data_IF_203405403883
#
_entry.id   IF_203405403883
#
_cell.length_a   1.000
_cell.length_b   1.000
_cell.length_c   1.000
_cell.angle_alpha   90.00
_cell.angle_beta   90.00
_cell.angle_gamma   90.00
#
_symmetry.space_group_name_H-M   'P 1'
#
loop_
_entity.id
_entity.type
_entity.pdbx_description
1 polymer ?
#
# COMPACT_ATOMS: atom_id res chain seq x y z
N UNK A 1 -7.46 2.41 23.84
CA UNK A 1 -8.35 1.96 23.40
C UNK A 1 -8.05 0.36 23.15
N UNK A 2 -9.00 -0.73 23.02
CA UNK A 2 -8.86 -1.68 22.60
C UNK A 2 -9.53 -1.56 20.92
N UNK A 3 -8.70 -1.51 20.08
CA UNK A 3 -9.08 -1.35 18.52
C UNK A 3 -9.70 -2.95 18.54
N UNK A 4 -10.81 -2.59 17.84
CA UNK A 4 -12.03 -3.56 17.29
C UNK A 4 -11.25 -4.51 15.94
N UNK A 5 -11.51 -5.74 16.17
CA UNK A 5 -10.92 -6.70 15.50
C UNK A 5 -11.51 -6.63 13.91
N UNK A 6 -10.93 -6.52 13.17
CA UNK A 6 -11.37 -5.84 12.00
C UNK A 6 -11.48 -7.44 10.21
N UNK A 7 -11.96 -7.43 9.94
CA UNK A 7 -12.33 -8.43 8.33
C UNK A 7 -12.42 -8.03 7.04
N UNK A 8 -11.84 -8.82 5.86
CA UNK A 8 -12.58 -8.26 4.97
C UNK A 8 -11.62 -9.03 3.70
N UNK A 9 -12.33 -9.09 2.50
CA UNK A 9 -12.05 -9.81 1.43
C UNK A 9 -10.40 -9.45 0.85
N UNK A 10 -9.47 -9.67 0.50
CA UNK A 10 -8.39 -9.22 0.53
C UNK A 10 -8.23 -9.06 -1.10
N UNK A 11 -8.59 -10.12 -2.26
CA UNK A 11 -8.53 -10.38 -3.36
C UNK A 11 -9.77 -9.62 -4.09
N UNK A 12 -10.02 -9.40 -5.51
CA UNK A 12 -11.04 -8.85 -6.55
C UNK A 12 -12.09 -9.83 -6.01
N UNK A 13 -13.51 -9.57 -6.24
CA UNK A 13 -14.54 -10.14 -5.83
C UNK A 13 -15.51 -10.67 -7.32
N UNK A 14 -14.46 -11.66 -8.14
CA UNK A 14 -14.75 -12.32 -9.14
C UNK A 14 -14.19 -13.50 -9.15
N UNK A 15 -14.56 -14.38 -9.80
CA UNK A 15 -14.27 -16.21 -9.88
C UNK A 15 -12.60 -16.17 -10.19
N UNK A 16 -12.34 -16.60 -9.30
CA UNK A 16 -10.59 -16.94 -9.31
C UNK A 16 -10.24 -18.38 -8.61
N UNK A 17 -9.40 -18.83 -8.70
CA UNK A 17 -8.42 -20.10 -8.16
C UNK A 17 -8.96 -20.12 -6.67
N UNK A 18 -8.01 -18.65 -6.20
CA UNK A 18 -7.79 -18.40 -4.44
C UNK A 18 -8.44 -17.12 -4.56
N UNK A 19 -9.22 -17.09 -3.39
CA UNK A 19 -9.81 -15.64 -2.45
C UNK A 19 -9.32 -15.57 -1.05
N UNK A 20 -8.73 -14.30 -0.87
CA UNK A 20 -8.29 -14.58 0.81
C UNK A 20 -9.18 -13.42 1.85
N UNK A 21 -9.69 -13.77 2.19
CA UNK A 21 -10.39 -12.82 3.77
C UNK A 21 -8.80 -12.46 4.54
N UNK A 22 -8.76 -11.30 4.43
CA UNK A 22 -7.64 -10.92 6.00
C UNK A 22 -8.67 -10.82 7.27
N UNK A 23 -8.14 -10.76 8.50
CA UNK A 23 -8.54 -10.86 9.48
C UNK A 23 -6.97 -9.77 10.42
N UNK A 24 -7.27 -8.75 11.01
CA UNK A 24 -6.55 -7.91 11.65
C UNK A 24 -6.92 -7.39 13.03
N UNK A 25 -6.54 -7.55 14.02
CA UNK A 25 -6.46 -6.93 15.69
C UNK A 25 -6.07 -8.09 16.38
N UNK A 26 -6.26 -7.54 17.77
CA UNK A 26 -6.11 -8.46 19.26
C UNK A 26 -6.65 -9.67 19.15
N UNK A 27 -8.06 -9.71 19.07
CA UNK A 27 -8.74 -10.97 18.61
C UNK A 27 -8.62 -11.96 17.28
N UNK A 28 -7.74 -11.40 16.27
CA UNK A 28 -7.91 -12.35 14.88
C UNK A 28 -7.58 -13.72 15.48
N UNK A 29 -6.79 -14.07 16.40
CA UNK A 29 -5.98 -15.69 16.64
C UNK A 29 -7.31 -16.33 17.29
N UNK A 30 -8.29 -15.23 18.00
CA UNK A 30 -9.37 -15.82 18.98
C UNK A 30 -10.78 -16.11 18.06
N UNK A 31 -10.64 -15.27 16.48
CA UNK A 31 -11.66 -15.10 15.71
C UNK A 31 -11.43 -16.69 14.65
N UNK A 32 -10.14 -16.91 14.27
CA UNK A 32 -9.96 -17.50 13.24
C UNK A 32 -9.46 -19.25 14.38
N UNK A 33 -9.70 -19.37 15.63
CA UNK A 33 -9.80 -20.66 16.06
C UNK A 33 -11.36 -21.05 16.44
N UNK A 34 -12.43 -20.38 16.17
CA UNK A 34 -13.69 -20.56 15.99
C UNK A 34 -13.92 -21.29 14.82
N UNK A 35 -13.66 -20.64 13.85
CA UNK A 35 -14.11 -20.71 12.13
C UNK A 35 -13.17 -21.87 11.72
N UNK A 36 -11.89 -22.09 11.90
CA UNK A 36 -10.97 -23.21 11.23
C UNK A 36 -11.10 -24.15 12.36
N UNK A 37 -10.70 -25.30 11.62
CA UNK A 37 -10.15 -26.87 12.10
C UNK A 37 -8.47 -27.04 11.27
N UNK A 38 -7.48 -27.48 11.87
CA UNK A 38 -6.91 -27.66 10.75
C UNK A 38 -6.99 -29.32 10.99
N UNK A 39 -6.36 -29.75 10.11
CA UNK A 39 -6.10 -31.04 9.21
C UNK A 39 -5.43 -32.03 10.65
N UNK A 40 -4.24 -31.38 11.19
CA UNK A 40 -3.45 -31.74 12.34
C UNK A 40 -4.59 -31.69 13.68
N UNK A 41 -4.94 -32.87 13.79
CA UNK A 41 -6.07 -32.50 15.12
C UNK A 41 -5.32 -31.86 16.48
N UNK A 42 -4.34 -31.88 16.81
CA UNK A 42 -3.72 -31.54 18.18
C UNK A 42 -2.96 -29.91 18.29
N UNK A 43 -3.44 -29.03 17.35
CA UNK A 43 -2.68 -27.80 16.78
C UNK A 43 -3.79 -26.95 16.90
N UNK A 44 -3.28 -25.95 18.28
CA UNK A 44 -4.59 -24.88 18.24
C UNK A 44 -3.32 -23.83 17.40
N UNK A 45 -4.30 -22.83 16.52
CA UNK A 45 -3.83 -21.44 15.81
C UNK A 45 -3.00 -20.42 16.69
N UNK A 46 -3.74 -20.62 17.57
CA UNK A 46 -3.22 -19.20 18.46
C UNK A 46 -1.65 -19.75 19.31
N UNK A 47 -0.88 -21.06 19.09
CA UNK A 47 0.07 -21.52 19.82
C UNK A 47 1.02 -21.80 18.34
N UNK A 48 0.84 -21.45 17.69
CA UNK A 48 1.63 -21.31 16.35
C UNK A 48 2.75 -20.26 16.33
N UNK A 49 3.78 -20.27 15.91
CA UNK A 49 4.80 -19.36 15.49
C UNK A 49 4.26 -18.47 14.20
N UNK A 50 4.71 -17.28 14.24
CA UNK A 50 4.68 -16.51 13.15
C UNK A 50 4.96 -17.07 11.61
N UNK A 51 4.47 -16.15 10.95
CA UNK A 51 4.79 -16.64 9.36
C UNK A 51 4.76 -17.93 9.39
N UNK A 52 3.68 -18.83 9.97
CA UNK A 52 3.16 -20.14 9.12
C UNK A 52 2.00 -20.60 8.72
N UNK A 53 2.08 -21.35 7.88
CA UNK A 53 0.70 -21.75 6.88
C UNK A 53 0.04 -23.29 7.30
N UNK A 54 -1.29 -23.13 7.87
CA UNK A 54 -2.04 -24.58 7.84
C UNK A 54 -2.82 -24.63 7.34
N UNK A 55 -3.00 -26.10 6.63
CA UNK A 55 -4.10 -26.39 6.32
C UNK A 55 -5.28 -27.29 6.94
N UNK A 56 -6.55 -26.78 6.57
CA UNK A 56 -7.48 -27.07 7.21
C UNK A 56 -9.48 -26.93 6.36
N UNK A 57 -10.19 -26.74 7.18
CA UNK A 57 -11.59 -26.40 7.02
C UNK A 57 -11.81 -25.60 7.52
N UNK A 58 -12.80 -24.55 6.85
CA UNK A 58 -13.64 -23.37 7.38
C UNK A 58 -14.99 -23.77 7.68
N UNK A 59 -15.48 -23.62 9.35
CA UNK A 59 -16.44 -24.02 8.95
C UNK A 59 -17.49 -22.95 9.55
N UNK A 60 -18.96 -22.40 9.28
CA UNK A 60 -19.97 -21.72 10.12
C UNK A 60 -20.40 -22.29 11.29
N UNK A 61 -20.45 -22.55 12.26
CA UNK A 61 -20.58 -23.80 13.49
C UNK A 61 -20.42 -24.73 12.94
N UNK A 62 -20.99 -25.88 12.45
CA UNK A 62 -21.41 -27.23 11.92
C UNK A 62 -21.07 -27.51 10.42
N UNK A 63 -21.54 -26.52 10.38
CA UNK A 63 -21.42 -26.48 8.31
C UNK A 63 -20.04 -26.32 7.58
N UNK A 64 -19.71 -27.45 7.28
CA UNK A 64 -18.13 -27.05 6.11
C UNK A 64 -18.48 -25.96 5.08
N UNK A 65 -17.84 -25.07 4.98
CA UNK A 65 -18.20 -23.85 4.02
C UNK A 65 -16.46 -24.46 2.98
N UNK A 66 -15.35 -24.55 3.46
CA UNK A 66 -14.29 -24.67 2.42
C UNK A 66 -13.23 -25.63 2.99
N UNK A 67 -12.48 -26.43 2.19
CA UNK A 67 -11.27 -26.47 2.35
C UNK A 67 -10.13 -25.51 1.86
N UNK A 68 -9.33 -24.69 3.06
CA UNK A 68 -8.09 -23.42 3.25
C UNK A 68 -6.98 -23.60 3.70
N UNK A 69 -6.27 -22.98 2.88
CA UNK A 69 -4.78 -22.74 4.08
C UNK A 69 -5.05 -21.31 4.90
N UNK A 70 -4.48 -21.27 5.93
CA UNK A 70 -4.68 -20.04 7.08
C UNK A 70 -3.09 -19.81 6.99
N UNK A 71 -2.90 -18.49 6.83
CA UNK A 71 -1.54 -17.88 7.32
C UNK A 71 -1.65 -17.21 8.51
N UNK A 72 -0.49 -17.38 9.43
CA UNK A 72 -0.75 -16.71 10.67
C UNK A 72 0.52 -15.52 10.71
N UNK A 73 -0.17 -14.45 11.09
CA UNK A 73 1.48 -13.44 10.99
C UNK A 73 1.14 -12.84 12.56
N UNK A 74 1.98 -12.88 13.64
CA UNK A 74 1.95 -12.18 14.98
C UNK A 74 2.14 -10.75 14.66
N UNK A 75 1.47 -10.15 15.46
CA UNK A 75 1.95 -8.67 15.77
C UNK A 75 3.89 -8.54 16.49
N UNK A 76 4.49 -7.63 16.67
CA UNK A 76 4.65 -6.28 15.50
C UNK A 76 4.88 -7.42 13.98
N UNK A 77 5.30 -8.66 13.67
CA UNK A 77 5.66 -8.80 12.92
C UNK A 77 4.33 -9.22 11.44
N UNK A 78 3.39 -8.20 11.23
CA UNK A 78 2.44 -8.46 10.39
C UNK A 78 2.51 -6.98 9.74
N UNK A 79 1.47 -6.94 8.69
CA UNK A 79 1.20 -5.79 7.88
C UNK A 79 0.91 -4.98 8.74
N UNK A 80 0.09 -4.96 9.45
CA UNK A 80 -0.50 -3.72 10.46
C UNK A 80 -0.22 -4.07 12.01
N UNK A 81 1.27 -4.52 12.21
CA UNK A 81 1.97 -4.68 13.10
C UNK A 81 0.73 -5.32 14.47
N UNK A 82 -0.57 -5.44 13.77
CA UNK A 82 -1.39 -6.18 14.62
C UNK A 82 -1.32 -7.75 14.71
N UNK A 83 -1.89 -8.80 14.99
CA UNK A 83 -1.67 -10.12 14.99
C UNK A 83 -3.11 -9.86 13.71
N UNK A 84 -2.24 -10.78 12.54
CA UNK A 84 -2.92 -10.81 11.19
C UNK A 84 -3.13 -12.19 10.71
N UNK A 85 -4.12 -12.87 10.29
CA UNK A 85 -5.01 -13.76 9.70
C UNK A 85 -5.05 -13.80 8.34
N UNK A 86 -4.87 -14.82 7.32
CA UNK A 86 -5.18 -14.40 6.29
C UNK A 86 -5.63 -15.99 5.96
N UNK A 87 -7.02 -16.24 5.53
CA UNK A 87 -8.06 -17.34 4.89
C UNK A 87 -7.69 -17.12 3.57
N UNK A 88 -7.00 -18.07 2.89
CA UNK A 88 -7.11 -18.69 1.45
C UNK A 88 -7.89 -19.36 1.43
N UNK A 89 -8.88 -19.47 0.53
CA UNK A 89 -10.18 -20.41 0.39
C UNK A 89 -10.20 -20.09 -0.93
N UNK A 90 -10.86 -20.81 -1.50
CA UNK A 90 -11.45 -20.95 -3.17
C UNK A 90 -12.57 -19.65 -3.65
N UNK A 91 -11.34 -19.18 -4.96
CA UNK A 91 -11.80 -17.78 -5.39
C UNK A 91 -13.57 -17.42 -5.65
N UNK A 92 -14.05 -18.57 -5.54
CA UNK A 92 -16.06 -18.29 -5.92
C UNK A 92 -16.38 -17.17 -4.99
N UNK A 93 -16.79 -16.42 -5.70
CA UNK A 93 -17.49 -15.22 -4.99
C UNK A 93 -18.86 -15.41 -3.98
N UNK A 94 -19.32 -16.88 -4.04
CA UNK A 94 -20.14 -17.32 -2.83
C UNK A 94 -19.63 -17.44 -1.50
N UNK A 95 -18.43 -18.99 -1.55
CA UNK A 95 -17.70 -19.24 -0.97
C UNK A 95 -16.69 -17.69 0.39
N UNK A 96 -16.34 -16.90 -0.64
CA UNK A 96 -15.85 -15.89 0.01
C UNK A 96 -16.63 -15.02 0.94
N UNK A 97 -17.58 -14.75 0.16
CA UNK A 97 -19.00 -14.15 1.50
C UNK A 97 -19.41 -14.97 2.51
N UNK A 98 -19.47 -16.27 2.25
CA UNK A 98 -19.65 -17.29 3.41
C UNK A 98 -19.00 -17.18 4.43
N UNK A 99 -17.78 -17.42 3.85
CA UNK A 99 -16.20 -17.37 4.85
C UNK A 99 -15.89 -16.32 5.73
N UNK A 100 -16.18 -14.49 5.12
CA UNK A 100 -16.16 -13.26 5.65
C UNK A 100 -17.36 -13.05 6.80
N UNK A 101 -18.53 -14.07 6.62
CA UNK A 101 -19.92 -14.06 7.22
C UNK A 101 -19.19 -14.55 8.73
N UNK A 102 -18.42 -15.96 8.47
CA UNK A 102 -18.71 -16.98 9.45
C UNK A 102 -17.76 -16.26 10.24
N UNK A 103 -16.39 -15.39 9.81
CA UNK A 103 -15.81 -14.80 10.39
C UNK A 103 -16.06 -13.76 11.37
N UNK A 104 -17.31 -13.19 10.71
CA UNK A 104 -18.26 -12.01 11.58
C UNK A 104 -19.11 -12.21 12.69
N UNK A 105 -19.61 -13.51 12.19
CA UNK A 105 -20.43 -14.15 13.55
C UNK A 105 -19.57 -14.11 14.27
N UNK A 106 -18.20 -14.77 14.42
CA UNK A 106 -17.05 -14.92 15.09
C UNK A 106 -16.66 -14.18 15.77
N UNK A 107 -17.29 -12.51 15.70
CA UNK A 107 -16.46 -11.40 16.00
C UNK A 107 -15.55 -10.22 15.81
N UNK A 108 -15.64 -10.63 14.59
CA UNK A 108 -14.62 -9.32 13.42
C UNK A 108 -16.14 -8.76 12.99
N UNK A 109 -15.34 -7.52 12.94
CA UNK A 109 -16.13 -6.42 12.38
C UNK A 109 -15.90 -5.99 10.69
N UNK A 110 -16.65 -5.51 9.96
CA UNK A 110 -16.23 -5.58 8.22
C UNK A 110 -15.08 -3.76 8.49
N UNK A 111 -13.79 -3.95 7.57
CA UNK A 111 -13.07 -2.97 7.92
C UNK A 111 -13.76 -2.40 7.00
N UNK A 112 -12.69 -0.88 7.24
CA UNK A 112 -12.99 0.55 5.99
C UNK A 112 -12.11 0.40 4.79
N UNK A 113 -12.42 0.86 4.30
CA UNK A 113 -11.64 1.07 2.51
C UNK A 113 -10.31 1.65 3.48
N UNK A 114 -9.61 1.17 2.69
CA UNK A 114 -7.99 1.47 3.39
C UNK A 114 -7.61 1.11 4.75
N UNK A 115 -8.51 0.25 5.66
CA UNK A 115 -8.43 0.47 7.01
C UNK A 115 -7.11 -0.59 7.45
N UNK A 116 -6.67 -1.80 6.36
CA UNK A 116 -5.34 -2.02 7.02
C UNK A 116 -4.54 -1.01 6.83
N UNK A 117 -4.45 -0.72 5.57
CA UNK A 117 -3.12 0.63 5.99
C UNK A 117 -3.20 1.41 6.70
N UNK A 118 -3.83 1.91 6.97
CA UNK A 118 -4.51 2.95 7.86
C UNK A 118 -3.83 2.51 9.46
N UNK A 119 -3.98 1.29 9.81
CA UNK A 119 -3.29 0.69 11.13
C UNK A 119 -2.01 0.49 11.05
N UNK A 120 -1.25 -0.02 9.77
CA UNK A 120 0.11 0.00 9.08
C UNK A 120 0.74 1.63 9.76
N UNK A 121 0.16 2.54 9.24
CA UNK A 121 0.65 3.65 9.84
C UNK A 121 0.17 3.58 11.06
N UNK A 122 -1.03 3.81 11.72
CA UNK A 122 -1.49 3.99 13.02
C UNK A 122 0.00 3.66 14.13
N UNK A 123 -0.04 2.38 13.86
CA UNK A 123 1.02 1.29 14.56
C UNK A 123 2.58 1.76 14.19
N UNK A 124 2.81 2.51 13.35
CA UNK A 124 4.00 3.24 13.14
C UNK A 124 5.16 2.27 12.35
N UNK A 125 4.32 1.19 11.95
CA UNK A 125 5.14 0.46 10.86
C UNK A 125 5.40 1.04 9.40
N UNK A 126 4.54 1.35 9.18
CA UNK A 126 4.42 2.55 7.83
C UNK A 126 4.82 4.03 8.06
N UNK A 127 5.42 5.50 7.47
CA UNK A 127 4.73 6.67 7.28
C UNK A 127 3.76 6.88 6.37
N UNK A 128 3.32 7.99 6.44
CA UNK A 128 2.43 8.82 5.65
C UNK A 128 2.61 8.67 3.81
N UNK A 129 3.98 8.74 3.62
CA UNK A 129 4.19 8.85 2.39
C UNK A 129 4.36 7.20 1.91
N UNK A 130 4.90 6.31 2.44
CA UNK A 130 4.35 5.02 2.38
C UNK A 130 3.36 4.31 2.49
N UNK A 131 2.24 5.28 3.28
CA UNK A 131 1.10 4.42 3.23
C UNK A 131 0.35 5.01 1.87
N UNK A 132 0.61 6.12 1.42
CA UNK A 132 0.28 6.83 -0.15
C UNK A 132 0.87 6.19 -1.05
N UNK A 133 2.26 5.26 -1.01
CA UNK A 133 2.73 4.25 -2.33
C UNK A 133 2.14 3.05 -2.35
N UNK A 134 1.65 2.53 -1.10
CA UNK A 134 0.44 1.06 -1.32
C UNK A 134 -0.36 1.48 -2.18
N UNK A 135 -1.33 2.53 -2.48
CA UNK A 135 -2.43 3.00 -3.44
C UNK A 135 -1.53 2.86 -4.64
N UNK A 136 -0.50 3.84 -4.86
CA UNK A 136 0.04 4.60 -6.06
C UNK A 136 0.75 3.02 -6.72
N UNK A 137 0.96 2.25 -6.38
CA UNK A 137 1.54 0.58 -6.83
C UNK A 137 0.76 -0.14 -7.24
N UNK A 138 -0.40 -0.23 -6.67
CA UNK A 138 -1.89 -1.00 -6.58
C UNK A 138 -2.13 -0.30 -8.01
N UNK A 139 -2.34 1.15 -8.26
CA UNK A 139 -3.17 1.63 -9.27
C UNK A 139 -1.83 1.72 -10.12
N UNK A 140 -0.95 1.51 -10.44
CA UNK A 140 -0.03 2.03 -11.18
C UNK A 140 -0.09 1.60 -13.08
N UNK A 141 0.11 2.49 -13.99
CA UNK A 141 -0.45 1.85 -15.35
C UNK A 141 0.85 1.55 -16.09
N UNK A 142 2.25 1.86 -15.44
CA UNK A 142 3.60 1.89 -16.25
C UNK A 142 4.59 1.28 -15.41
N UNK A 143 5.67 0.81 -16.26
CA UNK A 143 7.03 0.53 -15.14
C UNK A 143 7.68 1.69 -14.22
N UNK A 144 7.45 2.39 -15.44
CA UNK A 144 8.01 4.14 -14.77
C UNK A 144 7.11 4.52 -12.94
N UNK A 145 5.80 4.60 -12.85
CA UNK A 145 5.00 4.63 -12.02
C UNK A 145 4.94 3.59 -10.56
N UNK A 146 5.24 2.68 -11.21
CA UNK A 146 5.55 0.94 -10.46
C UNK A 146 6.93 1.09 -9.82
N UNK A 147 7.80 1.56 -10.22
CA UNK A 147 9.47 1.82 -10.20
C UNK A 147 9.13 2.83 -8.72
N UNK A 148 8.53 3.91 -9.55
CA UNK A 148 8.53 5.28 -8.46
C UNK A 148 7.69 4.76 -6.78
N UNK A 149 6.45 4.17 -7.23
CA UNK A 149 6.12 3.85 -6.13
C UNK A 149 6.82 2.83 -4.80
N UNK A 150 7.82 2.03 -5.43
CA UNK A 150 8.20 1.18 -4.98
C UNK A 150 9.57 1.67 -4.04
N UNK A 151 10.43 2.36 -4.45
CA UNK A 151 10.84 3.48 -4.11
C UNK A 151 10.60 4.10 -3.06
N UNK A 152 9.54 5.12 -2.96
CA UNK A 152 8.78 5.82 -1.86
C UNK A 152 7.93 4.53 -0.79
N UNK A 153 7.39 3.36 -1.27
CA UNK A 153 7.16 2.39 -0.26
C UNK A 153 8.51 1.91 0.65
N UNK A 154 9.90 2.17 -0.23
CA UNK A 154 10.86 1.61 1.17
C UNK A 154 11.33 2.52 1.71
N UNK A 155 10.91 3.74 1.65
CA UNK A 155 10.79 5.23 2.88
C UNK A 155 11.59 6.38 1.74
N UNK A 156 11.85 5.76 0.53
CA UNK A 156 13.23 6.91 0.27
C UNK A 156 12.96 8.40 0.67
N UNK A 157 11.46 8.90 0.48
CA UNK A 157 10.72 10.41 1.26
C UNK A 157 11.45 10.74 2.25
N UNK A 158 10.73 9.46 3.50
CA UNK A 158 10.71 9.39 5.04
C UNK A 158 12.37 9.88 5.33
N UNK A 159 13.12 8.75 4.79
CA UNK A 159 14.90 8.76 4.73
C UNK A 159 15.39 10.35 4.76
N UNK A 160 15.10 10.95 3.45
CA UNK A 160 15.81 12.51 3.71
C UNK A 160 15.04 13.43 3.95
N UNK A 161 13.94 13.38 4.53
CA UNK A 161 13.50 14.37 5.43
C UNK A 161 13.45 14.12 6.98
N UNK A 162 14.01 12.98 7.26
CA UNK A 162 14.56 12.58 8.65
C UNK A 162 15.89 12.96 8.30
N UNK A 163 16.69 12.72 7.19
CA UNK A 163 18.29 13.56 7.78
C UNK A 163 17.70 15.13 7.57
N UNK A 164 17.11 15.81 6.45
CA UNK A 164 17.06 17.06 7.02
C UNK A 164 16.41 17.47 8.78
N UNK A 165 15.77 16.77 8.99
CA UNK A 165 15.20 16.88 10.53
C UNK A 165 16.50 17.07 11.39
N UNK A 166 17.25 15.68 11.51
CA UNK A 166 18.70 15.68 12.15
C UNK A 166 19.42 16.52 12.12
N UNK A 167 19.70 17.52 10.98
CA UNK A 167 20.89 18.57 10.13
C UNK A 167 20.34 19.56 11.27
N UNK A 168 18.78 20.35 11.17
CA UNK A 168 18.18 21.04 12.10
C UNK A 168 18.20 21.35 13.11
N UNK A 169 18.24 19.82 13.78
CA UNK A 169 17.46 19.51 14.99
C UNK A 169 18.86 20.00 16.01
N UNK A 170 20.47 19.27 15.26
CA UNK A 170 21.84 19.33 15.45
C UNK A 170 21.92 20.88 15.52
N UNK A 171 21.82 21.73 14.71
CA UNK A 171 22.04 23.15 14.88
C UNK A 171 21.24 23.80 16.24
N UNK A 172 19.92 23.39 16.19
CA UNK A 172 19.26 23.32 17.58
C UNK A 172 19.55 23.63 18.89
N UNK A 173 19.95 22.13 18.78
CA UNK A 173 20.91 21.61 20.19
C UNK A 173 22.20 22.06 20.60
N UNK A 174 22.90 22.85 19.11
CA UNK A 174 24.12 22.77 19.66
C UNK A 174 23.80 24.55 19.97
N UNK A 175 22.40 25.50 19.05
CA UNK A 175 22.36 26.92 19.68
C UNK A 175 21.63 27.04 21.20
N UNK A 176 20.89 25.88 22.09
CA UNK A 176 20.38 25.83 23.21
C UNK A 176 21.83 25.44 24.47
N UNK A 177 22.94 24.47 23.63
CA UNK A 177 23.86 24.00 24.55
C UNK A 177 24.99 25.70 24.83
N UNK A 178 25.17 26.51 23.81
CA UNK A 178 25.79 27.92 23.83
C UNK A 178 25.25 28.53 24.64
N UNK A 179 23.32 28.99 24.85
CA UNK A 179 22.74 29.63 25.75
C UNK A 179 22.72 29.01 27.46
N UNK A 180 23.04 27.92 27.20
CA UNK A 180 23.31 27.34 28.72
C UNK A 180 24.87 27.42 29.32
N UNK A 181 25.78 26.68 28.58
CA UNK A 181 27.20 27.41 28.92
C UNK A 181 28.36 28.26 28.41
N UNK A 182 27.83 29.26 27.88
CA UNK A 182 28.73 30.17 27.13
C UNK A 182 30.07 29.83 26.90
N UNK A 183 30.82 29.77 28.45
CA UNK A 183 31.96 29.75 28.69
C UNK A 183 33.00 28.75 27.65
N UNK A 184 31.92 27.38 27.48
CA UNK A 184 32.41 26.20 27.06
C UNK A 184 32.03 26.04 25.56
N UNK A 185 31.25 27.18 24.98
CA UNK A 185 30.86 26.72 23.42
C UNK A 185 30.50 28.22 22.99
N UNK A 186 31.26 28.60 22.08
CA UNK A 186 31.55 30.09 21.15
C UNK A 186 30.75 29.65 20.01
N UNK A 187 30.04 30.75 20.04
CA UNK A 187 29.07 31.24 18.90
C UNK A 187 29.20 31.91 17.40
N UNK A 188 30.80 32.24 17.55
CA UNK A 188 31.74 32.99 16.98
C UNK A 188 31.68 32.30 15.11
N UNK A 189 31.65 33.04 14.30
CA UNK A 189 31.18 32.15 13.07
C UNK A 189 29.99 31.19 12.87
N UNK A 190 29.09 30.53 13.91
CA UNK A 190 27.99 30.19 13.83
C UNK A 190 26.73 30.79 13.47
N UNK A 191 26.69 31.52 13.22
CA UNK A 191 25.63 32.78 12.49
C UNK A 191 25.53 32.07 10.62
N UNK A 192 27.13 32.41 10.17
CA UNK A 192 27.12 32.26 8.59
C UNK A 192 27.48 30.52 8.47
N UNK A 193 27.68 29.55 9.21
CA UNK A 193 27.68 28.48 8.94
C UNK A 193 26.19 27.74 9.18
N UNK A 194 25.26 28.48 10.00
CA UNK A 194 23.86 28.12 10.34
C UNK A 194 23.20 28.57 9.35
N UNK A 195 23.53 29.93 8.59
CA UNK A 195 22.36 30.41 7.36
C UNK A 195 23.57 29.58 6.02
N UNK A 196 24.37 29.17 5.76
CA UNK A 196 25.22 28.54 4.72
C UNK A 196 23.95 26.91 4.94
N UNK A 197 23.66 26.01 6.01
CA UNK A 197 22.99 24.66 6.14
C UNK A 197 21.71 24.80 5.83
N UNK A 198 21.11 26.56 6.50
CA UNK A 198 19.89 26.52 5.91
C UNK A 198 19.77 26.72 4.39
N UNK A 199 20.23 27.48 3.70
CA UNK A 199 20.20 27.46 2.32
C UNK A 199 20.23 26.24 1.44
N UNK A 200 21.51 25.29 1.75
CA UNK A 200 21.66 24.08 1.33
C UNK A 200 20.25 23.18 1.81
N UNK A 201 19.77 23.03 2.90
CA UNK A 201 18.28 22.82 3.48
C UNK A 201 17.27 23.14 2.50
N UNK A 202 17.18 24.03 1.91
CA UNK A 202 16.37 25.12 1.08
C UNK A 202 16.37 24.47 -0.26
N UNK A 203 17.55 24.53 -1.08
CA UNK A 203 17.53 24.10 -1.84
C UNK A 203 17.18 22.42 -2.13
N UNK A 204 17.64 21.87 -1.32
CA UNK A 204 17.24 20.41 -1.36
C UNK A 204 15.76 20.40 -1.17
N UNK A 205 14.50 20.85 -0.22
CA UNK A 205 13.63 20.92 -0.78
C UNK A 205 12.85 21.23 -2.12
N UNK A 206 13.66 22.73 -2.45
CA UNK A 206 12.92 23.54 -3.73
C UNK A 206 12.91 22.34 -5.01
N UNK A 207 14.30 21.40 -5.30
CA UNK A 207 14.59 19.95 -5.56
C UNK A 207 13.18 18.97 -5.46
N UNK A 208 13.13 18.64 -4.27
CA UNK A 208 11.78 17.90 -4.28
C UNK A 208 10.49 18.73 -4.83
N UNK A 209 10.14 19.57 -4.44
CA UNK A 209 8.83 20.38 -5.29
C UNK A 209 8.81 20.21 -6.47
N UNK A 210 10.26 20.85 -7.25
CA UNK A 210 9.93 21.01 -8.55
C UNK A 210 10.02 19.21 -9.22
N UNK A 211 10.48 18.32 -8.98
CA UNK A 211 10.69 17.01 -9.14
C UNK A 211 9.30 16.62 -9.11
N UNK A 212 8.24 17.05 -7.88
CA UNK A 212 6.65 16.46 -7.62
C UNK A 212 5.65 16.73 -8.90
N UNK A 213 5.87 17.58 -9.36
CA UNK A 213 5.08 18.39 -10.21
C UNK A 213 5.52 17.40 -11.94
N UNK A 214 6.82 16.63 -12.12
CA UNK A 214 6.86 16.14 -13.13
C UNK A 214 7.29 14.49 -12.75
N UNK A 215 6.98 14.37 -11.52
CA UNK A 215 6.57 13.34 -11.08
C UNK A 215 5.18 12.58 -11.49
N UNK A 216 4.60 13.58 -11.12
CA UNK A 216 2.91 13.65 -11.40
C UNK A 216 2.56 13.10 -13.06
N UNK A 217 2.57 13.98 -13.97
CA UNK A 217 2.64 13.63 -15.37
C UNK A 217 3.38 12.45 -15.92
N UNK A 218 4.12 12.06 -14.94
CA UNK A 218 4.86 10.17 -15.50
C UNK A 218 3.80 9.40 -15.34
N UNK A 219 3.47 9.48 -13.84
CA UNK A 219 2.85 8.47 -12.96
C UNK A 219 0.88 8.19 -13.75
N UNK A 220 0.62 9.88 -14.07
CA UNK A 220 -0.73 9.89 -14.38
C UNK A 220 -1.06 9.94 -16.07
N UNK A 221 -0.06 10.31 -16.51
CA UNK A 221 0.09 10.21 -17.95
C UNK A 221 -0.62 11.74 -18.68
N UNK A 222 -0.82 11.91 -19.68
CA UNK A 222 -1.40 13.35 -20.42
C UNK A 222 -2.39 12.19 -20.93
N UNK A 223 -3.37 13.15 -21.40
CA UNK A 223 -4.69 12.95 -21.88
C UNK A 223 -4.97 13.71 -23.09
N UNK A 224 -4.70 12.39 -24.09
CA UNK A 224 -4.39 13.08 -25.36
C UNK A 224 -5.40 13.24 -26.42
N UNK A 225 -6.08 13.98 -27.08
CA UNK A 225 -7.27 13.82 -27.84
C UNK A 225 -6.67 14.36 -28.77
N UNK A 226 -6.82 13.35 -30.08
CA UNK A 226 -6.50 13.47 -31.67
C UNK A 226 -7.56 13.58 -32.47
N UNK A 227 -7.53 14.84 -32.85
CA UNK A 227 -8.76 15.13 -33.52
C UNK A 227 -8.53 15.63 -34.91
N UNK A 228 -9.15 15.25 -36.21
CA UNK A 228 -8.83 15.28 -37.47
C UNK A 228 -10.25 15.16 -38.37
N UNK A 229 -10.14 15.27 -39.47
CA UNK A 229 -11.48 15.01 -40.50
C UNK A 229 -11.18 12.99 -40.48
N UNK A 230 -12.10 12.62 -41.40
CA UNK A 230 -12.02 11.37 -41.79
C UNK A 230 -11.19 11.10 -42.57
N UNK A 231 -10.31 9.85 -42.48
CA UNK A 231 -9.31 9.66 -43.22
C UNK A 231 -7.50 10.32 -43.24
N UNK A 232 -7.75 11.72 -42.17
CA UNK A 232 -6.84 12.13 -41.76
C UNK A 232 -5.32 11.62 -41.16
N UNK A 233 -5.49 10.49 -41.00
CA UNK A 233 -4.33 9.11 -40.78
C UNK A 233 -4.20 9.28 -38.68
N UNK A 234 -5.58 9.76 -38.35
CA UNK A 234 -5.47 9.50 -36.80
C UNK A 234 -5.53 7.99 -36.13
N UNK A 235 -5.84 6.86 -36.97
CA UNK A 235 -5.90 5.46 -36.19
C UNK A 235 -3.88 5.06 -36.48
N UNK A 236 -3.71 5.42 -37.85
CA UNK A 236 -2.44 5.54 -37.88
C UNK A 236 -1.44 5.60 -37.17
N UNK A 237 -1.64 6.84 -36.63
CA UNK A 237 -0.78 8.09 -35.84
C UNK A 237 -1.17 7.04 -34.50
N UNK A 238 -2.03 6.74 -33.92
CA UNK A 238 -1.98 6.12 -32.57
C UNK A 238 -1.59 4.82 -32.10
N UNK A 239 -1.78 4.32 -33.90
CA UNK A 239 -0.87 2.87 -33.76
C UNK A 239 0.71 2.92 -33.72
N UNK A 240 1.31 4.05 -34.38
CA UNK A 240 2.89 4.41 -34.19
C UNK A 240 2.92 4.40 -32.85
N UNK A 241 2.09 5.55 -32.14
CA UNK A 241 2.13 5.77 -30.70
C UNK A 241 2.61 4.64 -29.51
N UNK A 242 1.42 3.59 -29.73
CA UNK A 242 1.23 2.56 -28.92
C UNK A 242 2.05 1.49 -29.23
N UNK A 243 2.98 1.79 -30.24
CA UNK A 243 3.50 0.73 -30.99
C UNK A 243 3.15 -0.89 -31.36
N UNK A 244 1.63 -0.70 -31.52
CA UNK A 244 1.12 -1.81 -31.77
C UNK A 244 0.00 -1.70 -32.67
N UNK A 245 -0.54 -2.48 -33.74
CA UNK A 245 -1.64 -2.39 -34.92
C UNK A 245 -2.84 -2.76 -34.15
N UNK A 246 -3.42 -2.08 -33.39
CA UNK A 246 -4.80 -2.54 -32.78
C UNK A 246 -5.93 -0.76 -33.24
N UNK A 247 -5.31 -0.26 -33.82
CA UNK A 247 -6.84 0.56 -34.26
C UNK A 247 -6.73 0.54 -36.16
N UNK A 248 -8.81 0.37 -36.51
CA UNK A 248 -8.65 -0.44 -37.70
C UNK A 248 -7.86 0.43 -38.41
N UNK A 249 -7.05 0.49 -39.40
CA UNK A 249 -7.02 1.62 -40.34
C UNK A 249 -7.72 1.01 -41.65
N UNK A 250 -8.32 1.80 -42.41
CA UNK A 250 -9.34 1.57 -43.40
C UNK A 250 -9.54 2.87 -44.01
N UNK A 251 -9.68 3.19 -45.58
CA UNK A 251 -10.30 3.60 -46.70
C UNK A 251 -11.21 4.50 -46.72
N UNK A 252 -12.07 3.95 -45.30
CA UNK A 252 -13.54 4.25 -45.57
C UNK A 252 -13.78 5.00 -44.25
N UNK A 253 -14.61 6.04 -44.47
CA UNK A 253 -15.03 6.81 -44.00
C UNK A 253 -15.63 6.99 -42.81
N UNK A 254 -15.32 6.91 -41.15
CA UNK A 254 -16.33 6.41 -40.41
C UNK A 254 -15.97 5.15 -39.31
N UNK A 255 -14.90 4.56 -39.92
CA UNK A 255 -14.26 3.48 -39.16
C UNK A 255 -13.72 3.56 -37.75
N UNK A 256 -13.63 4.61 -37.22
CA UNK A 256 -13.43 5.00 -35.87
C UNK A 256 -14.43 6.14 -35.57
N UNK A 257 -15.26 5.09 -34.67
CA UNK A 257 -16.46 6.05 -33.73
C UNK A 257 -16.12 5.63 -32.54
N UNK A 258 -15.47 4.95 -31.91
CA UNK A 258 -14.90 4.51 -30.84
C UNK A 258 -13.89 5.10 -30.32
N UNK A 259 -14.04 5.54 -28.73
CA UNK A 259 -13.02 6.10 -27.65
C UNK A 259 -11.88 5.07 -27.69
N UNK A 260 -10.84 4.60 -28.11
CA UNK A 260 -9.97 4.05 -27.82
C UNK A 260 -8.63 4.32 -26.76
N UNK A 261 -9.43 3.81 -25.55
CA UNK A 261 -8.75 3.90 -24.35
C UNK A 261 -7.50 3.09 -24.37
#
# INVERSE_FOLDING_TARGET
MKSNTIAAIATPMTNSGIGIIRISGDEALDIIEKVFKPKKKDKKIKDVKTYTAHYGHVYDESTLLDECIVLVMKGPHSYTAEDVVEINCHGGVVVMKKVLEAVFKAGATPAEPGEFTKRAFLNGRIDLSEAEAVMDLIQSKNEFAMSTSLKQLEGALGKKITEIRKQIIHSVAFIESALDDPEHYSVDGFSDELKNQVEVIINQLNEFLENADNGRILKEGIQTVIVGKPNAGKSSVLNVLRGEERANVTDIAGTTRDTLE
#
